data_IF_203368693136
#
_entry.id   IF_203368693136
#
_cell.length_a   1.000
_cell.length_b   1.000
_cell.length_c   1.000
_cell.angle_alpha   90.00
_cell.angle_beta   90.00
_cell.angle_gamma   90.00
#
_symmetry.space_group_name_H-M   'P 1'
#
loop_
_entity.id
_entity.type
_entity.pdbx_description
1 polymer ?
#
# COMPACT_ATOMS: atom_id res chain seq x y z
N UNK A 1 -40.55 0.38 5.85
CA UNK A 1 -39.32 0.81 4.94
C UNK A 1 -39.31 -0.39 3.70
N UNK A 2 -38.86 -0.21 2.69
CA UNK A 2 -38.73 -0.78 1.46
C UNK A 2 -36.81 -0.81 1.77
N UNK A 3 -36.74 -2.09 2.12
CA UNK A 3 -35.08 -2.25 1.87
C UNK A 3 -34.50 -2.71 0.76
N UNK A 4 -34.16 -1.79 -0.09
CA UNK A 4 -33.49 -1.89 -1.35
C UNK A 4 -32.47 -2.49 -0.92
N UNK A 5 -31.81 -3.91 -2.08
CA UNK A 5 -30.96 -4.37 -1.89
C UNK A 5 -30.17 -3.57 -3.06
N UNK A 6 -29.24 -3.16 -2.56
CA UNK A 6 -28.13 -2.11 -3.62
C UNK A 6 -27.01 -3.04 -3.69
N UNK A 7 -26.75 -3.12 -5.02
CA UNK A 7 -25.75 -4.01 -6.42
C UNK A 7 -24.30 -3.72 -4.94
N UNK A 8 -23.36 -3.94 -4.61
CA UNK A 8 -22.17 -3.44 -3.66
C UNK A 8 -21.26 -2.94 -5.19
N UNK A 9 -21.19 -3.50 -5.83
CA UNK A 9 -19.97 -2.97 -7.34
C UNK A 9 -20.76 -1.90 -7.92
N UNK A 10 -21.89 -1.65 -8.13
CA UNK A 10 -22.63 -0.36 -8.49
C UNK A 10 -22.80 0.51 -7.57
N UNK A 11 -22.61 0.51 -6.06
CA UNK A 11 -22.06 1.45 -5.20
C UNK A 11 -20.90 1.87 -5.21
N UNK A 12 -19.80 0.76 -4.94
CA UNK A 12 -18.51 1.44 -5.47
C UNK A 12 -18.55 2.04 -6.78
N UNK A 13 -18.60 1.65 -7.55
CA UNK A 13 -18.53 2.75 -9.22
C UNK A 13 -19.22 3.97 -8.83
N UNK A 14 -20.25 3.79 -7.98
CA UNK A 14 -20.83 5.22 -7.89
C UNK A 14 -20.23 6.21 -7.32
N UNK A 15 -19.25 5.91 -6.26
CA UNK A 15 -18.01 6.67 -5.25
C UNK A 15 -17.34 6.51 -5.72
N UNK A 16 -16.55 6.57 -7.29
CA UNK A 16 -15.31 6.32 -7.97
C UNK A 16 -14.22 5.50 -7.89
N UNK A 17 -14.66 4.10 -6.84
CA UNK A 17 -13.76 3.32 -6.95
C UNK A 17 -13.84 2.27 -8.32
N UNK A 18 -12.75 1.57 -8.64
CA UNK A 18 -12.54 1.18 -10.07
C UNK A 18 -12.10 -0.87 -9.15
N UNK A 19 -12.87 -1.44 -10.05
CA UNK A 19 -12.65 -3.15 -10.39
C UNK A 19 -11.07 -2.94 -10.67
N UNK A 20 -10.01 -2.94 -9.86
CA UNK A 20 -8.69 -3.41 -9.88
C UNK A 20 -8.06 -4.99 -10.25
N UNK A 21 -8.91 -5.45 -9.68
CA UNK A 21 -8.98 -6.95 -9.87
C UNK A 21 -10.26 -7.87 -9.89
N UNK A 22 -9.50 -9.57 -11.19
CA UNK A 22 -11.06 -9.93 -10.72
C UNK A 22 -10.25 -11.39 -11.08
N UNK A 23 -10.21 -11.82 -10.31
CA UNK A 23 -9.75 -13.55 -10.58
C UNK A 23 -9.84 -14.37 -8.86
N UNK A 24 -9.11 -15.52 -9.61
CA UNK A 24 -8.99 -16.29 -7.69
C UNK A 24 -7.93 -15.67 -6.75
N UNK A 25 -8.43 -15.56 -5.56
CA UNK A 25 -8.18 -14.81 -4.31
C UNK A 25 -6.20 -14.97 -4.13
N UNK A 26 -5.75 -16.23 -4.91
CA UNK A 26 -4.10 -16.08 -4.85
C UNK A 26 -3.75 -15.81 -6.08
N UNK A 27 -4.30 -14.52 -6.75
CA UNK A 27 -3.83 -14.17 -7.78
C UNK A 27 -3.88 -12.66 -7.13
N UNK A 28 -4.31 -12.25 -6.05
CA UNK A 28 -4.32 -11.27 -5.53
C UNK A 28 -3.41 -10.66 -4.23
N UNK A 29 -3.02 -12.05 -4.24
CA UNK A 29 -2.18 -12.14 -2.98
C UNK A 29 -0.53 -10.97 -2.31
N UNK A 30 -0.19 -10.08 -3.90
CA UNK A 30 0.50 -9.20 -3.69
C UNK A 30 -0.09 -7.74 -4.02
N UNK A 31 -1.41 -7.50 -4.15
CA UNK A 31 -1.79 -6.24 -3.68
C UNK A 31 -1.33 -5.20 -2.46
N UNK A 32 -1.19 -4.08 -2.64
CA UNK A 32 -0.76 -3.00 -1.76
C UNK A 32 -1.45 -1.86 -1.76
N UNK A 33 -2.65 -1.57 -1.73
CA UNK A 33 -3.55 -0.53 -1.74
C UNK A 33 -4.21 0.04 -0.61
N UNK A 34 -5.27 0.68 -0.83
CA UNK A 34 -6.24 0.80 -0.66
C UNK A 34 -7.36 0.19 -0.83
N UNK A 35 -8.70 -0.60 -0.33
CA UNK A 35 -9.31 -1.18 -1.52
C UNK A 35 -10.20 -2.06 -0.63
N UNK A 36 -11.19 -2.48 -1.37
CA UNK A 36 -12.23 -3.44 -0.32
C UNK A 36 -12.33 -4.44 -1.83
N UNK A 37 -12.42 -5.75 -0.64
CA UNK A 37 -12.17 -7.05 -1.19
C UNK A 37 -13.52 -7.47 -1.18
N UNK A 38 -13.86 -8.39 -2.23
CA UNK A 38 -15.23 -9.02 -2.55
C UNK A 38 -14.98 -10.63 -2.37
N UNK A 39 -15.42 -11.28 -2.00
CA UNK A 39 -15.09 -13.07 -2.30
C UNK A 39 -16.14 -14.60 -2.23
N UNK A 40 -15.91 -14.87 -2.78
CA UNK A 40 -16.85 -15.56 -2.78
C UNK A 40 -16.24 -17.34 -3.08
N UNK A 41 -17.29 -18.22 -2.93
CA UNK A 41 -16.64 -19.73 -3.22
C UNK A 41 -17.31 -20.08 -4.38
N UNK A 42 -17.99 -19.54 -4.82
CA UNK A 42 -18.29 -19.99 -6.00
C UNK A 42 -17.82 -19.07 -7.35
N UNK A 43 -17.19 -19.52 -9.00
CA UNK A 43 -16.60 -19.27 -9.91
C UNK A 43 -16.69 -17.97 -10.05
N UNK A 44 -17.77 -17.25 -9.19
CA UNK A 44 -18.07 -15.30 -9.59
C UNK A 44 -18.81 -15.26 -8.52
N UNK A 45 -18.91 -13.70 -8.23
CA UNK A 45 -19.49 -13.58 -7.29
C UNK A 45 -21.35 -13.35 -7.11
N UNK A 46 -22.11 -14.37 -7.94
CA UNK A 46 -23.60 -14.57 -7.74
C UNK A 46 -23.77 -15.78 -6.31
N UNK A 47 -22.49 -16.49 -5.99
CA UNK A 47 -22.93 -17.37 -5.08
C UNK A 47 -22.25 -16.53 -3.40
N UNK A 48 -22.05 -15.32 -3.15
CA UNK A 48 -21.37 -14.55 -2.22
C UNK A 48 -22.25 -14.39 -1.16
N UNK A 49 -23.70 -14.67 -0.61
CA UNK A 49 -24.41 -14.29 0.07
C UNK A 49 -24.71 -15.33 1.19
N UNK A 50 -24.74 -14.66 2.37
CA UNK A 50 -24.66 -16.09 4.05
C UNK A 50 -23.55 -15.94 3.97
N UNK A 51 -22.49 -17.45 4.75
CA UNK A 51 -21.76 -17.68 5.18
C UNK A 51 -20.46 -18.14 3.79
N UNK A 52 -21.04 -17.76 2.49
CA UNK A 52 -20.36 -17.85 1.69
C UNK A 52 -19.33 -16.86 1.19
N UNK A 53 -19.66 -15.79 1.51
CA UNK A 53 -18.82 -14.92 0.90
C UNK A 53 -18.00 -13.71 2.07
N UNK A 54 -17.39 -13.17 1.98
CA UNK A 54 -16.65 -11.81 2.84
C UNK A 54 -16.47 -10.40 1.95
N UNK A 55 -16.80 -10.07 2.48
CA UNK A 55 -16.04 -8.22 2.31
C UNK A 55 -15.24 -7.71 3.34
N UNK A 56 -14.46 -6.89 2.84
CA UNK A 56 -13.57 -6.56 4.23
C UNK A 56 -12.21 -5.39 3.22
N UNK A 57 -11.96 -4.40 4.28
CA UNK A 57 -11.06 -3.36 3.82
C UNK A 57 -9.54 -4.29 3.97
N UNK A 58 -8.71 -4.02 2.72
CA UNK A 58 -7.22 -4.55 2.60
C UNK A 58 -7.27 -3.06 2.66
N UNK A 59 -5.75 -3.04 3.22
CA UNK A 59 -4.70 -1.81 3.85
C UNK A 59 -3.18 -1.85 3.19
N UNK A 60 -2.47 -1.37 2.94
CA UNK A 60 -1.09 -0.75 2.01
C UNK A 60 -0.24 -1.54 3.15
N UNK A 61 -0.33 -2.06 4.16
CA UNK A 61 0.74 -2.99 5.14
C UNK A 61 0.15 -4.21 5.37
N UNK A 62 -0.99 -4.32 4.32
CA UNK A 62 -1.10 -5.99 4.29
C UNK A 62 -2.18 -6.21 5.05
N UNK A 63 -2.75 -5.60 6.33
CA UNK A 63 -4.16 -5.90 6.36
C UNK A 63 -5.22 -6.16 5.97
N UNK A 64 -6.19 -7.58 6.27
CA UNK A 64 -7.47 -7.27 6.12
C UNK A 64 -8.24 -7.32 7.05
N UNK A 65 -9.25 -6.26 7.47
CA UNK A 65 -10.19 -6.21 8.39
C UNK A 65 -11.62 -6.84 7.34
N UNK A 66 -12.20 -7.31 7.48
CA UNK A 66 -14.02 -7.91 7.83
C UNK A 66 -15.08 -7.87 8.68
N UNK A 67 -16.21 -7.92 8.46
CA UNK A 67 -17.36 -7.93 9.44
C UNK A 67 -17.75 -9.51 8.65
N UNK A 68 -17.62 -10.35 9.82
CA UNK A 68 -18.23 -11.25 9.34
C UNK A 68 -20.10 -11.19 9.73
N UNK A 69 -20.91 -11.35 9.00
CA UNK A 69 -22.05 -10.72 9.21
C UNK A 69 -23.08 -12.62 9.31
N UNK A 70 -23.54 -12.95 10.42
CA UNK A 70 -24.61 -13.96 10.49
C UNK A 70 -25.35 -14.03 12.08
N UNK A 71 -26.47 -13.57 12.12
CA UNK A 71 -27.17 -13.86 13.25
C UNK A 71 -28.09 -15.68 12.94
N UNK A 72 -28.40 -16.28 13.79
CA UNK A 72 -28.27 -17.78 13.73
C UNK A 72 -29.99 -18.16 14.11
N UNK A 73 -30.79 -17.35 14.95
CA UNK A 73 -31.93 -17.58 15.44
C UNK A 73 -32.72 -17.12 14.18
N UNK A 74 -32.83 -16.46 12.79
CA UNK A 74 -33.40 -16.36 11.93
C UNK A 74 -32.97 -16.31 10.65
N UNK A 75 -31.82 -16.47 10.12
CA UNK A 75 -31.09 -16.63 9.10
C UNK A 75 -30.50 -15.25 8.83
N UNK A 76 -30.65 -13.91 9.79
CA UNK A 76 -30.53 -12.74 9.64
C UNK A 76 -29.00 -12.24 10.55
N UNK A 77 -28.70 -11.21 9.43
CA UNK A 77 -27.40 -10.58 10.73
C UNK A 77 -27.49 -9.72 11.26
N UNK A 78 -27.48 -9.28 12.32
CA UNK A 78 -27.24 -8.13 13.21
C UNK A 78 -26.49 -8.03 14.14
N UNK A 79 -25.16 -7.69 13.99
CA UNK A 79 -24.39 -8.16 15.20
C UNK A 79 -24.21 -6.93 16.62
N UNK A 80 -24.36 -6.71 17.75
CA UNK A 80 -23.92 -6.08 19.20
C UNK A 80 -22.74 -5.98 19.59
N UNK A 81 -21.77 -4.77 19.30
CA UNK A 81 -20.75 -5.01 19.52
C UNK A 81 -19.78 -5.44 18.46
N UNK A 82 -19.09 -4.98 17.35
CA UNK A 82 -17.97 -5.37 16.41
C UNK A 82 -17.27 -6.30 17.08
N UNK A 83 -17.10 -7.64 16.59
CA UNK A 83 -16.50 -8.35 16.09
C UNK A 83 -15.89 -8.24 14.47
N UNK A 84 -14.59 -7.50 14.54
CA UNK A 84 -13.83 -7.10 13.49
C UNK A 84 -12.87 -8.01 13.47
N UNK A 85 -12.74 -9.18 12.07
CA UNK A 85 -11.74 -10.47 12.06
C UNK A 85 -10.62 -9.37 11.30
N UNK A 86 -9.31 -9.41 12.07
CA UNK A 86 -8.32 -8.72 11.84
C UNK A 86 -6.97 -9.50 11.61
N UNK A 87 -6.50 -10.39 9.58
CA UNK A 87 -5.55 -11.31 9.95
C UNK A 87 -4.63 -10.37 8.42
N UNK A 88 -3.16 -11.31 8.69
CA UNK A 88 -2.53 -11.06 7.21
C UNK A 88 -3.32 -10.93 5.96
N UNK A 89 -3.43 -9.93 5.07
CA UNK A 89 -3.90 -10.27 3.80
C UNK A 89 -3.70 -12.15 2.98
N UNK A 90 -1.71 -12.30 3.42
CA UNK A 90 -1.55 -13.25 3.11
C UNK A 90 -2.18 -14.39 3.72
N UNK A 91 -2.51 -14.61 4.69
CA UNK A 91 -3.56 -15.77 5.59
C UNK A 91 -4.46 -16.03 4.83
N UNK A 92 -5.59 -14.77 4.41
CA UNK A 92 -6.60 -15.15 3.03
C UNK A 92 -6.52 -15.64 2.47
N UNK A 93 -5.26 -15.59 1.57
CA UNK A 93 -5.57 -15.83 -0.14
C UNK A 93 -4.72 -17.30 -0.20
N UNK A 94 -4.90 -18.24 0.88
CA UNK A 94 -4.74 -19.62 1.09
C UNK A 94 -5.89 -20.16 1.85
N UNK A 95 -6.83 -19.57 2.04
CA UNK A 95 -7.89 -20.03 2.72
C UNK A 95 -8.94 -21.39 1.91
N UNK A 96 -8.81 -22.28 2.17
CA UNK A 96 -9.69 -23.72 1.09
C UNK A 96 -11.26 -22.89 0.64
N UNK A 97 -11.84 -22.56 1.39
CA UNK A 97 -13.02 -21.84 1.76
C UNK A 97 -13.80 -21.29 0.42
N UNK A 98 -12.91 -20.26 0.18
CA UNK A 98 -12.71 -18.74 -0.27
C UNK A 98 -11.77 -18.41 -1.87
N UNK A 99 -11.62 -19.86 -2.22
CA UNK A 99 -10.67 -19.74 -3.36
C UNK A 99 -11.05 -19.46 -4.67
N UNK A 100 -11.97 -19.45 -4.91
CA UNK A 100 -12.89 -19.64 -6.13
C UNK A 100 -12.78 -17.94 -7.31
N UNK A 101 -12.80 -16.87 -5.99
CA UNK A 101 -13.17 -15.57 -6.94
C UNK A 101 -13.20 -14.46 -6.21
N UNK A 102 -12.01 -13.98 -6.44
CA UNK A 102 -12.02 -12.26 -5.78
C UNK A 102 -12.10 -11.55 -6.55
N UNK A 103 -12.29 -10.05 -6.29
CA UNK A 103 -13.05 -8.61 -7.05
C UNK A 103 -12.37 -7.51 -5.86
N UNK A 104 -11.38 -7.28 -5.79
CA UNK A 104 -10.58 -5.59 -5.47
C UNK A 104 -11.24 -4.18 -5.83
N UNK A 105 -12.23 -4.09 -4.99
CA UNK A 105 -12.90 -2.42 -5.58
C UNK A 105 -11.52 -1.24 -4.74
N UNK A 106 -11.07 -0.46 -5.20
CA UNK A 106 -10.17 0.34 -4.75
C UNK A 106 -10.63 1.99 -5.30
N UNK A 107 -9.69 3.01 -4.76
CA UNK A 107 -9.59 3.92 -5.67
C UNK A 107 -8.64 3.53 -6.49
N UNK A 108 -8.78 4.35 -7.58
CA UNK A 108 -7.15 4.16 -8.24
C UNK A 108 -6.05 4.36 -7.48
N UNK A 109 -5.22 3.81 -7.54
CA UNK A 109 -3.67 3.98 -6.59
C UNK A 109 -3.50 5.20 -6.80
N UNK A 110 -3.75 5.81 -5.73
CA UNK A 110 -4.08 7.58 -5.49
C UNK A 110 -2.41 8.06 -6.04
N UNK A 111 -2.51 8.37 -7.69
CA UNK A 111 -1.37 9.11 -8.42
C UNK A 111 -1.73 10.77 -7.83
N UNK A 112 -1.59 10.58 -6.34
CA UNK A 112 -1.67 12.09 -6.06
C UNK A 112 0.30 11.94 -6.04
N UNK A 113 0.69 12.68 -6.86
CA UNK A 113 2.28 12.93 -7.18
C UNK A 113 2.57 13.43 -5.78
N UNK A 114 3.33 12.98 -5.51
CA UNK A 114 3.83 13.93 -3.97
C UNK A 114 4.15 14.97 -4.58
N UNK A 115 3.63 16.36 -3.80
CA UNK A 115 3.56 17.71 -3.68
C UNK A 115 5.24 17.70 -3.54
N UNK A 116 5.23 18.49 -4.48
CA UNK A 116 6.59 18.92 -5.07
C UNK A 116 7.06 20.07 -3.94
N UNK A 117 7.36 20.00 -2.54
CA UNK A 117 6.85 21.10 -2.02
C UNK A 117 8.72 21.26 -1.20
N UNK A 118 9.44 20.19 -0.93
CA UNK A 118 10.91 20.05 -0.82
C UNK A 118 11.03 19.56 0.66
N UNK A 119 9.61 19.30 1.21
CA UNK A 119 9.71 19.20 2.61
C UNK A 119 9.83 17.24 2.51
N UNK A 120 10.04 16.59 3.60
CA UNK A 120 10.37 15.04 3.66
C UNK A 120 9.40 14.70 4.61
N UNK A 121 7.68 15.13 4.30
CA UNK A 121 7.33 14.38 4.80
C UNK A 121 6.37 12.77 5.25
N UNK A 122 5.53 12.24 6.07
CA UNK A 122 5.17 11.29 6.18
C UNK A 122 4.76 10.64 4.52
N UNK A 123 4.25 11.53 3.30
CA UNK A 123 4.00 10.76 2.30
C UNK A 123 5.67 10.81 1.67
N UNK A 124 6.42 11.38 1.41
CA UNK A 124 7.80 11.19 0.69
C UNK A 124 8.64 10.70 0.92
N UNK A 125 8.33 9.88 2.59
CA UNK A 125 8.87 8.56 2.96
C UNK A 125 8.31 7.36 2.96
N UNK A 126 7.38 7.31 2.59
CA UNK A 126 6.32 6.31 2.18
C UNK A 126 6.68 5.90 0.70
N UNK A 127 6.90 6.68 0.26
CA UNK A 127 6.96 6.99 -1.05
C UNK A 127 8.55 6.60 -1.76
N UNK A 128 9.46 6.73 -0.64
CA UNK A 128 11.20 6.33 -0.73
C UNK A 128 11.72 4.89 -0.52
N UNK A 129 10.10 4.39 0.64
CA UNK A 129 10.22 3.13 1.47
C UNK A 129 9.46 2.06 0.25
N UNK A 130 8.61 2.39 -0.37
CA UNK A 130 7.91 1.72 -1.08
C UNK A 130 8.52 1.42 -2.64
N UNK A 131 9.32 2.31 -2.68
CA UNK A 131 10.39 2.46 -3.92
C UNK A 131 11.84 1.34 -3.86
N UNK A 132 12.48 1.51 -2.50
CA UNK A 132 13.70 0.64 -2.04
C UNK A 132 12.72 -0.79 -2.02
N UNK A 133 11.70 -1.02 -1.49
CA UNK A 133 11.31 -2.61 -1.46
C UNK A 133 11.20 -2.55 -3.06
N UNK A 134 10.56 -1.82 -4.16
CA UNK A 134 10.49 -2.48 -5.38
C UNK A 134 11.72 -2.59 -6.11
N UNK A 135 12.35 -2.14 -5.54
CA UNK A 135 14.30 -2.64 -6.06
C UNK A 135 15.38 -4.11 -5.15
N UNK A 136 13.97 -4.33 -4.39
CA UNK A 136 14.50 -5.48 -3.46
C UNK A 136 14.70 -5.38 -2.14
N UNK A 137 14.82 -4.02 -1.49
CA UNK A 137 14.89 -4.38 -0.17
C UNK A 137 13.53 -4.56 0.90
N UNK A 138 13.21 -4.69 2.37
CA UNK A 138 12.36 -5.73 2.97
C UNK A 138 11.86 -4.20 4.12
N UNK A 139 11.46 -3.33 4.10
CA UNK A 139 10.63 -2.04 4.81
C UNK A 139 9.43 -1.80 5.35
N UNK A 140 9.13 -1.62 6.30
CA UNK A 140 8.07 -1.43 6.80
C UNK A 140 7.42 0.16 5.75
N UNK A 141 6.42 0.10 5.84
CA UNK A 141 6.10 1.26 4.70
C UNK A 141 5.13 2.04 5.22
N UNK A 142 6.15 2.84 6.92
CA UNK A 142 5.54 3.50 7.70
C UNK A 142 5.44 4.85 7.40
N UNK A 143 6.65 5.41 6.51
CA UNK A 143 6.77 7.19 6.46
C UNK A 143 7.59 7.30 7.31
N UNK A 144 8.50 6.97 8.11
CA UNK A 144 9.41 6.67 9.49
C UNK A 144 10.58 6.55 8.31
N UNK A 145 11.54 7.31 7.84
CA UNK A 145 13.07 7.20 8.43
C UNK A 145 13.95 6.60 9.16
N UNK A 146 13.58 5.55 10.01
CA UNK A 146 14.06 4.80 10.84
C UNK A 146 15.40 4.63 10.68
N UNK A 147 16.26 3.85 11.35
CA UNK A 147 17.60 3.09 11.39
C UNK A 147 17.58 2.39 9.56
N UNK A 148 16.70 1.31 9.62
CA UNK A 148 16.75 0.36 8.75
C UNK A 148 16.58 0.95 7.09
N UNK A 149 15.55 2.10 6.93
CA UNK A 149 15.55 2.76 6.03
C UNK A 149 16.45 3.48 5.58
N UNK A 150 17.30 4.28 6.76
CA UNK A 150 18.64 4.89 6.24
C UNK A 150 19.54 3.71 5.84
N UNK A 151 19.59 2.96 6.20
CA UNK A 151 20.45 1.86 5.95
C UNK A 151 20.37 1.31 4.30
N UNK A 152 19.47 0.99 4.24
CA UNK A 152 18.58 0.79 2.78
C UNK A 152 19.19 2.07 1.63
N UNK A 153 18.87 3.37 2.35
CA UNK A 153 18.86 4.73 1.37
C UNK A 153 20.41 4.71 1.09
N UNK A 154 21.01 4.21 2.22
CA UNK A 154 23.14 4.13 1.97
C UNK A 154 23.24 3.04 1.05
N UNK A 155 22.74 1.94 1.14
CA UNK A 155 22.78 0.47 0.62
C UNK A 155 22.88 0.82 -0.93
N UNK A 156 21.63 1.62 -1.53
CA UNK A 156 21.48 1.86 -2.66
C UNK A 156 22.32 3.00 -3.29
N UNK A 157 22.58 4.08 -2.34
CA UNK A 157 23.35 5.10 -2.93
C UNK A 157 25.01 4.44 -3.06
N UNK A 158 25.51 3.55 -2.37
CA UNK A 158 26.65 2.75 -2.51
C UNK A 158 26.71 2.29 -3.89
N UNK A 159 25.73 1.29 -4.25
CA UNK A 159 25.44 0.69 -5.82
C UNK A 159 25.30 1.35 -6.61
N UNK A 160 24.34 2.87 -6.55
CA UNK A 160 24.08 3.56 -7.58
C UNK A 160 24.98 4.17 -8.43
N UNK A 161 25.96 5.15 -7.45
CA UNK A 161 27.02 5.85 -7.49
C UNK A 161 28.14 5.35 -7.52
N UNK A 162 28.38 3.95 -6.82
CA UNK A 162 29.32 3.39 -7.19
C UNK A 162 30.88 3.74 -6.02
N UNK A 163 30.11 4.50 -4.46
CA UNK A 163 30.79 4.48 -3.40
C UNK A 163 30.73 4.28 -2.16
N UNK A 164 31.38 4.48 -1.19
CA UNK A 164 31.70 3.81 -0.05
C UNK A 164 31.01 4.25 1.13
N UNK A 165 29.62 4.66 1.23
CA UNK A 165 29.12 5.24 2.23
C UNK A 165 29.18 4.16 3.39
N UNK A 166 29.62 4.89 4.84
CA UNK A 166 29.69 3.82 5.65
C UNK A 166 28.12 3.69 5.77
N UNK A 167 27.32 2.36 6.37
CA UNK A 167 26.00 1.84 6.51
C UNK A 167 25.66 1.90 7.81
N UNK A 168 25.47 3.07 8.71
CA UNK A 168 25.43 3.21 9.84
C UNK A 168 23.64 3.73 10.31
N UNK A 169 23.07 3.65 9.33
CA UNK A 169 21.60 4.38 9.31
C UNK A 169 21.35 5.85 10.02
N UNK A 170 22.43 6.76 9.95
CA UNK A 170 22.62 8.03 10.18
C UNK A 170 22.35 8.67 9.28
N UNK A 171 21.61 9.20 8.52
CA UNK A 171 21.46 10.03 7.32
C UNK A 171 22.26 11.60 8.27
N UNK A 172 23.69 11.77 7.59
CA UNK A 172 25.07 12.71 8.10
C UNK A 172 24.74 13.57 6.56
N UNK A 173 26.04 14.36 6.92
CA UNK A 173 26.16 15.08 6.07
C UNK A 173 27.00 14.13 4.32
N UNK A 174 27.72 13.19 4.63
CA UNK A 174 28.03 12.27 3.77
C UNK A 174 26.73 11.82 2.59
N UNK A 175 25.81 10.99 3.23
CA UNK A 175 24.61 10.65 2.98
C UNK A 175 23.61 11.69 1.72
N UNK A 176 23.54 12.78 2.63
CA UNK A 176 22.83 13.98 1.89
C UNK A 176 23.67 14.39 0.95
N UNK A 177 25.10 14.56 0.64
CA UNK A 177 25.82 14.98 -0.20
C UNK A 177 25.63 13.73 -1.43
N UNK A 178 25.75 12.23 -1.25
CA UNK A 178 25.65 11.30 -2.40
C UNK A 178 24.15 11.84 -2.57
N UNK A 179 23.06 11.68 -2.05
CA UNK A 179 22.13 12.42 -2.07
C UNK A 179 21.76 13.23 -3.51
N UNK A 180 22.59 14.40 -3.10
CA UNK A 180 22.84 15.58 -3.56
C UNK A 180 22.88 15.49 -5.62
N UNK A 181 24.61 14.70 -5.09
CA UNK A 181 24.65 14.22 -6.65
C UNK A 181 24.12 13.19 -7.22
N UNK A 182 23.45 12.41 -6.81
CA UNK A 182 22.35 11.69 -7.52
C UNK A 182 21.16 12.05 -7.95
N UNK A 183 20.56 13.67 -7.26
CA UNK A 183 19.47 13.91 -7.75
C UNK A 183 20.04 15.19 -8.67
N UNK A 184 21.26 15.61 -9.08
CA UNK A 184 21.76 16.89 -9.78
C UNK A 184 21.87 18.10 -9.14
N UNK A 185 21.16 18.44 -7.56
CA UNK A 185 21.33 19.65 -6.85
C UNK A 185 22.70 19.79 -6.46
N UNK A 186 22.17 21.03 -5.74
CA UNK A 186 24.05 21.70 -4.92
C UNK A 186 24.22 20.57 -3.72
N UNK A 187 25.87 20.07 -3.64
CA UNK A 187 26.32 19.47 -3.33
C UNK A 187 27.02 20.24 -1.71
N UNK A 188 25.69 20.29 -1.09
CA UNK A 188 26.24 21.03 0.29
C UNK A 188 26.53 19.79 1.89
N UNK A 189 26.04 18.85 1.60
CA UNK A 189 25.57 17.98 2.69
C UNK A 189 24.82 18.50 3.92
N UNK A 190 23.57 19.15 3.42
CA UNK A 190 22.65 19.27 4.10
C UNK A 190 21.18 19.27 3.52
N UNK A 191 20.52 18.93 4.54
CA UNK A 191 18.99 18.92 4.02
C UNK A 191 18.62 19.78 4.61
N UNK A 192 18.29 20.74 3.89
CA UNK A 192 17.80 22.04 3.92
C UNK A 192 15.86 21.83 4.02
N UNK A 193 15.76 22.87 4.76
CA UNK A 193 14.07 22.93 4.37
C UNK A 193 13.67 24.59 4.48
N UNK A 194 13.08 24.54 3.28
CA UNK A 194 12.42 23.46 1.84
C UNK A 194 13.68 23.31 1.66
N UNK A 195 14.29 21.79 0.54
CA UNK A 195 15.15 21.40 0.46
C UNK A 195 14.75 21.11 -1.23
N UNK A 196 15.79 21.91 -1.84
CA UNK A 196 15.96 21.68 -3.67
C UNK A 196 16.20 19.94 -3.86
N UNK A 197 17.09 19.21 -2.73
CA UNK A 197 17.21 17.60 -2.86
C UNK A 197 15.48 17.00 -3.00
N UNK A 198 15.23 17.56 -1.94
CA UNK A 198 13.95 16.63 -1.50
C UNK A 198 12.98 16.90 -2.59
N UNK A 199 12.71 18.21 -2.96
CA UNK A 199 12.18 18.68 -4.34
C UNK A 199 12.20 17.53 -5.23
N UNK A 200 13.39 17.62 -5.79
CA UNK A 200 14.35 17.16 -6.82
C UNK A 200 13.73 15.31 -7.12
N UNK A 201 13.91 14.63 -5.88
CA UNK A 201 13.49 13.28 -4.99
C UNK A 201 12.13 13.29 -5.49
N UNK A 202 11.31 14.08 -5.01
CA UNK A 202 9.36 14.11 -5.37
C UNK A 202 9.37 14.49 -6.39
N UNK A 203 10.18 14.98 -6.80
CA UNK A 203 9.99 14.72 -8.97
C UNK A 203 10.34 13.42 -9.55
N UNK A 204 11.50 12.96 -9.03
CA UNK A 204 11.79 11.34 -9.07
C UNK A 204 10.76 10.92 -9.14
N UNK A 205 10.10 10.59 -7.37
CA UNK A 205 9.69 9.33 -7.32
C UNK A 205 8.13 9.75 -8.18
N UNK A 206 8.16 10.85 -8.54
CA UNK A 206 6.36 11.01 -9.31
C UNK A 206 6.61 11.12 -10.29
N UNK A 207 7.87 10.44 -11.46
CA UNK A 207 7.68 9.92 -12.32
C UNK A 207 8.19 8.21 -12.26
N UNK A 208 8.18 7.85 -11.56
CA UNK A 208 8.33 6.27 -11.50
C UNK A 208 10.14 6.29 -12.43
N UNK A 209 10.80 6.98 -12.23
CA UNK A 209 12.29 6.76 -12.57
C UNK A 209 13.03 6.21 -11.82
N UNK A 210 13.88 5.25 -12.39
CA UNK A 210 14.72 4.83 -11.47
C UNK A 210 15.84 5.47 -10.90
N UNK A 211 15.52 6.27 -9.97
CA UNK A 211 16.00 7.46 -9.50
C UNK A 211 17.63 7.38 -8.61
N UNK A 212 17.03 5.97 -8.30
CA UNK A 212 18.64 4.99 -7.15
C UNK A 212 18.97 3.81 -7.92
#
# INVERSE_FOLDING_TARGET
MKYSTVNLADLFAKNGLKKVYSGPTAGAKNWRGYGFALMSIGSDMSSSAGDNGHVGLITPDGSFYNTTATDWLNGKTFLKNNAVQVAPWSAYTVVTRLKAHTEIWALPESTSKLVVDGYDGIATWKAVQTYLNSIGYHLDVDGIPAVNTIKALQQALNAKLKINLVIDGIAGSQTWSALQRLLGTPVDGIKSKPSQMIMAMQKALNNGKNWI
#
